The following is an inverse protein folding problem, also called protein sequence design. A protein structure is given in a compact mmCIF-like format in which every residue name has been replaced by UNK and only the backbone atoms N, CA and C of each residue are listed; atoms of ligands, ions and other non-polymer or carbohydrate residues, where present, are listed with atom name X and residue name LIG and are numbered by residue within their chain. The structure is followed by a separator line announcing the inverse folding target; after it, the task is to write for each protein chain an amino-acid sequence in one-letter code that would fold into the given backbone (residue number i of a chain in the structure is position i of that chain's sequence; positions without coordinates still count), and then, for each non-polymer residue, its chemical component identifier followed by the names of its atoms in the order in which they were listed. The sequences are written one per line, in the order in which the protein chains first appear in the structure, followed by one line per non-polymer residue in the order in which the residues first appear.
data_IF_719693006248
#
_entry.id   IF_719693006248
#
_cell.length_a   1.000
_cell.length_b   1.000
_cell.length_c   1.000
_cell.angle_alpha   90.00
_cell.angle_beta   90.00
_cell.angle_gamma   90.00
#
_symmetry.space_group_name_H-M   'P 1'
#
loop_
_entity.id
_entity.type
_entity.pdbx_description
1 polymer ?
#
# COMPACT_ATOMS: atom_id res chain seq x y z
N UNK A 1 42.67 -46.12 22.57
CA UNK A 1 43.48 -45.17 21.97
C UNK A 1 42.84 -45.06 20.59
N UNK A 2 42.19 -43.92 20.95
CA UNK A 2 40.62 -43.12 19.98
C UNK A 2 41.52 -41.77 19.69
N UNK A 3 41.08 -41.67 18.71
CA UNK A 3 41.77 -40.30 17.57
C UNK A 3 40.37 -39.39 17.73
N UNK A 4 40.75 -37.91 17.85
CA UNK A 4 39.01 -37.22 17.69
C UNK A 4 38.74 -36.93 16.24
N UNK A 5 37.56 -36.79 16.33
CA UNK A 5 37.15 -36.81 14.77
C UNK A 5 37.21 -35.44 14.59
N UNK A 6 37.81 -34.99 13.99
CA UNK A 6 37.88 -33.39 13.25
C UNK A 6 36.34 -32.88 13.05
N UNK A 7 35.87 -31.81 13.30
CA UNK A 7 34.44 -30.86 13.12
C UNK A 7 34.51 -29.99 11.35
N UNK A 8 33.81 -30.38 10.76
CA UNK A 8 33.65 -29.89 9.51
C UNK A 8 33.88 -28.13 9.62
N UNK A 9 34.52 -27.46 8.79
CA UNK A 9 34.70 -25.87 8.96
C UNK A 9 32.98 -25.03 8.28
N UNK A 10 32.62 -24.60 9.06
CA UNK A 10 31.09 -23.84 8.59
C UNK A 10 31.65 -22.80 7.30
N UNK A 11 31.02 -23.22 5.89
CA UNK A 11 31.36 -22.06 5.21
C UNK A 11 30.37 -20.80 4.94
N UNK A 12 31.45 -19.66 4.90
CA UNK A 12 30.31 -18.70 5.56
C UNK A 12 29.51 -17.91 4.45
N UNK A 13 28.68 -17.93 4.67
CA UNK A 13 27.52 -17.32 3.10
C UNK A 13 28.04 -16.14 3.12
N UNK A 14 28.14 -15.61 1.54
CA UNK A 14 28.49 -14.19 1.37
C UNK A 14 27.44 -13.28 1.53
N UNK A 15 27.58 -12.70 2.58
CA UNK A 15 26.85 -11.56 2.78
C UNK A 15 27.18 -10.72 2.54
N UNK A 16 26.56 -10.52 0.95
CA UNK A 16 26.70 -8.95 0.25
C UNK A 16 26.16 -7.78 0.72
N UNK A 17 27.03 -7.44 1.29
CA UNK A 17 26.46 -5.92 1.75
C UNK A 17 25.32 -4.96 0.61
N UNK A 18 24.34 -4.21 0.95
CA UNK A 18 23.69 -3.33 -0.30
C UNK A 18 24.39 -2.32 -0.80
N UNK A 19 25.54 -1.85 -0.30
CA UNK A 19 26.63 -0.97 -0.82
C UNK A 19 27.47 -1.94 -1.93
N UNK A 20 28.04 -3.00 -1.45
CA UNK A 20 28.81 -3.73 -2.05
C UNK A 20 28.02 -4.55 -3.66
N UNK A 21 26.90 -5.03 -3.56
CA UNK A 21 25.73 -5.42 -4.22
C UNK A 21 25.53 -3.88 -5.31
N UNK A 22 25.56 -2.64 -4.94
CA UNK A 22 25.19 -1.62 -6.19
C UNK A 22 26.36 -0.86 -6.74
N UNK A 23 27.77 -0.86 -5.80
CA UNK A 23 29.04 -1.23 -6.65
C UNK A 23 29.22 -1.83 -7.29
N UNK A 24 28.78 -3.67 -7.28
CA UNK A 24 29.16 -4.31 -8.30
C UNK A 24 28.16 -4.01 -9.77
N UNK A 25 26.58 -3.88 -9.36
CA UNK A 25 25.83 -3.56 -10.15
C UNK A 25 26.31 -2.29 -11.08
N UNK A 26 26.76 -1.46 -10.45
CA UNK A 26 27.03 -0.29 -11.16
C UNK A 26 28.55 -0.36 -12.37
N UNK A 27 29.24 -0.67 -11.43
CA UNK A 27 30.80 -1.41 -12.49
C UNK A 27 30.14 -2.28 -13.52
N UNK A 28 29.20 -3.52 -13.48
CA UNK A 28 29.02 -4.18 -14.51
C UNK A 28 28.15 -3.19 -14.98
N UNK A 29 27.69 -1.98 -15.46
CA UNK A 29 26.50 -1.62 -16.12
C UNK A 29 25.62 -2.47 -16.23
N UNK A 30 24.76 -3.40 -15.16
CA UNK A 30 23.83 -4.04 -14.82
C UNK A 30 22.81 -3.02 -13.89
N UNK A 31 21.90 -2.27 -14.93
CA UNK A 31 20.89 -1.04 -14.24
C UNK A 31 19.54 -1.60 -14.71
N UNK A 32 18.57 -1.68 -13.92
CA UNK A 32 17.09 -1.96 -14.52
C UNK A 32 16.32 -0.33 -14.96
N UNK A 33 15.85 -0.20 -16.23
CA UNK A 33 15.35 1.05 -16.52
C UNK A 33 14.19 0.97 -16.11
N UNK A 34 13.26 1.56 -15.44
CA UNK A 34 11.56 1.89 -15.78
C UNK A 34 11.27 2.95 -16.20
N UNK A 35 10.53 3.33 -17.28
CA UNK A 35 10.11 4.07 -18.00
C UNK A 35 8.64 4.39 -17.36
N UNK A 36 7.83 5.43 -16.80
CA UNK A 36 6.86 5.62 -16.18
C UNK A 36 5.98 7.00 -17.59
N UNK A 37 5.18 6.71 -17.92
CA UNK A 37 4.40 7.96 -18.37
C UNK A 37 3.59 8.35 -17.41
N UNK A 38 3.50 9.43 -16.98
CA UNK A 38 2.74 10.28 -15.97
C UNK A 38 2.02 11.49 -17.22
N UNK A 39 0.70 10.84 -17.50
CA UNK A 39 -0.10 12.07 -18.30
C UNK A 39 -0.34 13.22 -17.76
N UNK A 40 0.28 14.30 -17.95
CA UNK A 40 0.58 15.74 -17.21
C UNK A 40 -1.56 16.17 -17.53
N UNK A 41 -2.13 16.39 -16.60
CA UNK A 41 -3.45 17.06 -16.27
C UNK A 41 -3.83 17.28 -15.46
N UNK A 42 -4.16 18.91 -15.33
CA UNK A 42 -4.85 19.46 -14.09
C UNK A 42 -5.67 18.72 -13.97
N UNK A 43 -6.12 18.21 -12.55
CA UNK A 43 -7.70 17.69 -11.85
C UNK A 43 -8.22 19.67 -12.47
N UNK A 44 -9.36 19.31 -13.27
CA UNK A 44 -10.39 19.56 -13.84
C UNK A 44 -11.68 19.28 -12.91
N UNK A 45 -11.53 18.82 -12.20
CA UNK A 45 -12.82 18.55 -11.27
C UNK A 45 -12.92 19.38 -10.41
N UNK A 46 -13.86 20.18 -9.90
CA UNK A 46 -14.44 20.55 -8.53
C UNK A 46 -13.56 19.38 -7.31
N UNK A 47 -12.58 19.36 -6.92
CA UNK A 47 -11.69 18.78 -6.26
C UNK A 47 -12.51 17.95 -5.09
N UNK A 48 -13.07 16.28 -5.32
CA UNK A 48 -13.75 15.83 -4.33
C UNK A 48 -12.79 16.31 -2.92
N UNK A 49 -13.49 16.05 -1.91
CA UNK A 49 -13.08 16.72 -0.67
C UNK A 49 -12.90 15.23 -0.19
N UNK A 50 -11.22 14.99 -0.05
CA UNK A 50 -10.85 13.91 0.17
C UNK A 50 -9.88 14.21 1.23
N UNK A 51 -10.12 14.07 2.60
CA UNK A 51 -9.20 14.47 3.82
C UNK A 51 -8.38 13.15 4.16
N UNK A 52 -8.79 12.36 3.49
CA UNK A 52 -7.45 10.92 3.66
C UNK A 52 -7.72 10.04 2.41
N UNK A 53 -7.20 8.58 2.72
CA UNK A 53 -7.38 8.03 1.50
C UNK A 53 -8.71 7.37 1.76
N UNK A 54 -9.46 7.26 2.79
CA UNK A 54 -10.92 6.23 2.87
C UNK A 54 -12.20 6.89 3.42
N UNK A 55 -12.14 8.36 3.01
CA UNK A 55 -13.40 8.97 2.52
C UNK A 55 -13.37 9.94 1.22
N UNK A 56 -14.42 10.26 0.43
CA UNK A 56 -13.93 11.00 -0.71
C UNK A 56 -15.66 11.75 -0.55
N UNK A 57 -15.70 12.64 -0.62
CA UNK A 57 -17.24 13.43 -0.85
C UNK A 57 -17.05 14.10 -2.45
N UNK A 58 -17.76 13.81 -3.20
CA UNK A 58 -17.82 14.43 -4.59
C UNK A 58 -18.64 15.61 -4.70
N UNK A 59 -18.62 16.37 -5.25
CA UNK A 59 -19.27 17.54 -5.61
C UNK A 59 -20.73 17.89 -5.77
N UNK A 60 -21.30 16.61 -6.33
CA UNK A 60 -22.45 16.12 -6.65
C UNK A 60 -23.45 15.38 -5.07
N UNK A 61 -22.54 15.64 -4.35
CA UNK A 61 -23.32 14.92 -3.04
C UNK A 61 -22.75 13.49 -2.72
N UNK A 62 -22.28 12.93 -3.64
CA UNK A 62 -22.12 11.16 -3.18
C UNK A 62 -20.63 11.40 -2.26
N UNK A 63 -20.56 10.20 -1.05
CA UNK A 63 -19.88 9.98 -0.62
C UNK A 63 -19.44 8.54 -0.57
N UNK A 64 -18.17 8.52 -0.45
CA UNK A 64 -17.36 6.87 -0.63
C UNK A 64 -16.59 7.14 0.61
N UNK A 65 -16.79 5.78 1.18
CA UNK A 65 -16.35 4.90 2.19
C UNK A 65 -15.35 4.07 1.57
N UNK A 66 -14.07 4.02 1.82
CA UNK A 66 -13.02 2.84 1.66
C UNK A 66 -13.17 2.14 2.79
N UNK A 67 -13.35 0.27 3.02
CA UNK A 67 -13.18 -0.09 4.44
C UNK A 67 -11.93 -0.91 3.90
N UNK A 68 -10.93 -0.99 4.29
CA UNK A 68 -9.64 -1.71 3.63
C UNK A 68 -9.41 -2.85 4.65
N UNK A 69 -10.21 -3.27 5.24
CA UNK A 69 -10.19 -4.86 5.96
C UNK A 69 -11.33 -5.87 5.38
N UNK A 70 -11.26 -6.20 4.83
CA UNK A 70 -12.45 -7.78 4.27
C UNK A 70 -12.48 -8.91 6.12
N UNK A 71 -13.98 -8.78 6.13
CA UNK A 71 -14.63 -9.39 7.46
C UNK A 71 -15.62 -9.89 7.14
N UNK A 72 -15.79 -11.20 7.77
CA UNK A 72 -16.72 -12.11 7.63
C UNK A 72 -17.96 -12.04 8.64
N UNK A 73 -18.34 -11.25 8.17
CA UNK A 73 -20.15 -11.12 8.85
C UNK A 73 -19.92 -10.52 10.79
N UNK A 74 -19.19 -9.11 10.54
CA UNK A 74 -18.40 -8.46 11.79
C UNK A 74 -19.48 -7.49 12.22
N UNK A 75 -19.91 -7.08 10.71
CA UNK A 75 -20.73 -6.07 10.10
C UNK A 75 -19.83 -4.60 10.47
N UNK A 76 -18.06 -4.67 10.09
CA UNK A 76 -18.22 -3.15 10.04
C UNK A 76 -18.14 -2.61 8.59
N UNK A 77 -18.35 -3.40 7.68
CA UNK A 77 -19.08 -2.30 6.02
C UNK A 77 -20.36 -2.06 6.85
N UNK A 78 -21.18 -2.22 7.71
CA UNK A 78 -22.25 -1.81 7.63
C UNK A 78 -22.03 -0.68 8.38
N UNK A 79 -21.40 -1.05 10.13
CA UNK A 79 -21.33 0.09 10.96
C UNK A 79 -20.36 1.12 10.38
N UNK A 80 -19.65 0.94 10.26
CA UNK A 80 -18.25 2.72 9.60
C UNK A 80 -19.49 3.30 9.07
N UNK A 81 -20.05 2.97 7.62
CA UNK A 81 -20.92 4.08 7.26
C UNK A 81 -22.10 4.53 7.94
N UNK A 82 -22.30 4.01 8.51
CA UNK A 82 -24.29 4.32 9.17
C UNK A 82 -23.74 5.09 10.65
N UNK A 83 -22.35 5.16 10.91
CA UNK A 83 -21.30 6.29 12.12
C UNK A 83 -21.17 7.60 11.12
N UNK A 84 -20.76 7.02 10.04
CA UNK A 84 -20.14 8.19 8.99
C UNK A 84 -21.73 9.19 8.64
N UNK A 85 -22.82 8.41 8.21
CA UNK A 85 -23.79 8.89 7.51
C UNK A 85 -24.61 10.11 8.69
N UNK A 86 -24.73 9.35 10.15
CA UNK A 86 -24.93 10.55 11.57
C UNK A 86 -23.92 11.44 11.03
N UNK A 87 -22.66 11.26 11.82
CA UNK A 87 -21.31 12.57 11.43
C UNK A 87 -21.94 13.79 10.86
N UNK A 88 -22.06 12.81 9.53
CA UNK A 88 -21.82 14.19 8.37
C UNK A 88 -23.48 14.50 7.80
N UNK A 89 -24.48 14.16 8.44
CA UNK A 89 -26.34 14.37 8.44
C UNK A 89 -26.81 14.36 6.90
N UNK A 90 -25.81 13.09 6.25
CA UNK A 90 -26.20 12.39 5.08
C UNK A 90 -27.42 11.61 4.69
N UNK A 91 -28.05 12.10 3.66
CA UNK A 91 -28.71 10.42 3.33
C UNK A 91 -28.29 8.96 3.17
N UNK A 92 -28.50 7.92 3.87
CA UNK A 92 -27.56 6.39 3.54
C UNK A 92 -27.70 6.81 1.84
N UNK A 93 -28.54 6.82 1.08
CA UNK A 93 -28.64 6.88 -0.53
C UNK A 93 -27.62 7.70 -1.02
N UNK A 94 -26.63 8.54 -0.17
CA UNK A 94 -25.64 9.29 -0.94
C UNK A 94 -24.40 8.31 -0.57
N UNK A 95 -23.90 7.34 0.51
CA UNK A 95 -23.11 6.79 0.95
C UNK A 95 -22.85 5.19 -0.51
N UNK A 96 -21.41 5.24 -0.77
CA UNK A 96 -21.42 3.84 -1.42
C UNK A 96 -19.95 3.61 -0.76
N UNK A 97 -19.73 2.30 -0.40
CA UNK A 97 -18.59 1.85 0.01
C UNK A 97 -17.81 0.83 -0.98
N UNK A 98 -16.55 1.03 -1.02
CA UNK A 98 -15.51 0.57 -1.65
C UNK A 98 -14.73 -0.68 -1.04
#
# INVERSE_FOLDING_TARGET
MSAPVSAPAKAKGLAVSRREFIGIGLAAGTGLVVGFYLPHGFATGKDAFAPNAYLRIAPDGKITVMVARSEIGQGVRTALPMILAEELEADWKQIEIE
#
